data_IF_123521579709
#
_entry.id   IF_123521579709
#
_cell.length_a   1.000
_cell.length_b   1.000
_cell.length_c   1.000
_cell.angle_alpha   90.00
_cell.angle_beta   90.00
_cell.angle_gamma   90.00
#
_symmetry.space_group_name_H-M   'P 1'
#
loop_
_entity.id
_entity.type
_entity.pdbx_description
1 polymer ?
#
# COMPACT_ATOMS: atom_id res chain seq x y z
N UNK A 1 0.37 9.22 -11.20
CA UNK A 1 0.43 8.13 -9.64
C UNK A 1 0.80 9.00 -8.77
N UNK A 2 0.31 8.77 -7.44
CA UNK A 2 0.85 9.68 -6.21
C UNK A 2 1.20 8.38 -5.73
N UNK A 3 2.54 8.47 -4.73
CA UNK A 3 2.66 7.37 -3.43
C UNK A 3 2.74 8.25 -2.23
N UNK A 4 2.41 7.93 -1.08
CA UNK A 4 2.30 8.75 0.01
C UNK A 4 3.05 7.54 0.99
N UNK A 5 4.70 7.72 1.29
CA UNK A 5 5.02 7.25 2.69
C UNK A 5 5.23 7.55 4.08
N UNK A 6 4.38 6.95 4.87
CA UNK A 6 4.76 7.83 6.37
C UNK A 6 5.57 6.88 7.13
N UNK A 7 6.32 7.62 7.90
CA UNK A 7 7.37 6.66 8.69
C UNK A 7 6.61 6.26 10.13
N UNK A 8 6.40 5.13 10.40
CA UNK A 8 5.95 4.40 11.76
C UNK A 8 5.61 5.09 12.92
N UNK A 9 6.67 5.72 13.43
CA UNK A 9 7.13 6.62 14.74
C UNK A 9 7.05 7.99 14.55
N UNK A 10 7.31 8.44 13.21
CA UNK A 10 8.41 9.93 13.22
C UNK A 10 6.97 10.53 12.09
N UNK A 11 5.89 11.46 12.83
CA UNK A 11 4.34 12.08 12.11
C UNK A 11 5.29 12.55 11.30
N UNK A 12 5.72 13.29 11.73
CA UNK A 12 6.34 14.85 10.78
C UNK A 12 7.40 14.19 9.29
N UNK A 13 7.41 13.27 9.28
CA UNK A 13 8.48 12.73 8.58
C UNK A 13 7.34 11.63 7.31
N UNK A 14 7.23 12.35 6.14
CA UNK A 14 6.99 11.12 4.96
C UNK A 14 7.41 11.53 3.85
N UNK A 15 7.32 10.82 2.58
CA UNK A 15 7.95 10.61 1.47
C UNK A 15 6.33 11.20 0.53
N UNK A 16 6.27 11.65 -0.68
CA UNK A 16 5.64 11.48 -1.69
C UNK A 16 6.40 11.43 -2.85
N UNK A 17 5.71 10.28 -3.95
CA UNK A 17 6.22 10.08 -5.04
C UNK A 17 4.90 10.72 -6.10
N UNK A 18 5.76 11.38 -6.91
CA UNK A 18 4.58 11.49 -8.13
C UNK A 18 5.53 11.26 -9.40
N UNK A 19 4.47 11.43 -10.31
CA UNK A 19 5.04 10.95 -11.80
C UNK A 19 6.08 10.59 -11.80
N UNK A 20 7.38 12.00 -11.65
CA UNK A 20 8.33 12.82 -11.92
C UNK A 20 9.54 12.90 -10.78
N UNK A 21 8.88 12.90 -9.72
CA UNK A 21 9.68 13.30 -8.38
C UNK A 21 9.36 12.78 -6.86
N UNK A 22 10.18 12.43 -6.41
CA UNK A 22 10.09 12.27 -4.84
C UNK A 22 10.65 13.17 -3.77
N UNK A 23 9.07 13.51 -3.12
CA UNK A 23 9.72 14.57 -2.55
C UNK A 23 9.59 14.20 -1.17
N UNK A 24 10.51 14.61 0.01
CA UNK A 24 10.52 14.35 1.27
C UNK A 24 10.27 15.84 2.35
N UNK A 25 9.44 15.33 3.15
CA UNK A 25 9.15 16.45 4.53
C UNK A 25 9.38 16.07 5.70
N UNK A 26 9.33 16.89 6.62
CA UNK A 26 10.13 16.50 8.09
C UNK A 26 8.90 17.88 9.08
N UNK A 27 8.04 18.07 8.33
CA UNK A 27 7.27 19.10 9.44
C UNK A 27 5.93 19.01 9.09
N UNK A 28 5.58 17.50 8.90
CA UNK A 28 4.09 17.28 8.44
C UNK A 28 3.49 18.06 6.90
N UNK A 29 4.51 18.26 6.22
CA UNK A 29 4.14 18.65 4.61
C UNK A 29 4.26 20.78 4.64
N UNK A 30 4.42 21.01 5.47
CA UNK A 30 5.05 22.66 5.38
C UNK A 30 5.65 23.10 4.99
N UNK A 31 7.68 22.09 4.75
CA UNK A 31 7.95 22.46 3.71
C UNK A 31 8.68 21.32 2.97
N UNK A 32 9.04 21.11 1.61
CA UNK A 32 9.45 20.22 1.00
C UNK A 32 10.86 20.00 -0.07
N UNK A 33 11.51 19.10 0.23
CA UNK A 33 13.10 18.63 -0.55
C UNK A 33 13.15 17.78 -1.35
N UNK A 34 13.35 18.14 -2.61
CA UNK A 34 13.10 17.21 -3.59
C UNK A 34 14.10 16.06 -3.85
N UNK A 35 13.56 14.71 -3.45
CA UNK A 35 15.22 14.05 -3.65
C UNK A 35 15.33 12.76 -4.48
N UNK A 36 14.76 13.14 -5.20
CA UNK A 36 14.76 12.10 -7.06
C UNK A 36 16.23 11.98 -7.46
N UNK A 37 17.06 12.58 -6.76
CA UNK A 37 18.32 12.39 -7.83
C UNK A 37 18.95 11.11 -7.57
N UNK A 38 19.75 10.78 -8.75
CA UNK A 38 19.75 9.38 -9.09
C UNK A 38 18.63 8.16 -9.67
N UNK A 39 17.64 8.65 -9.90
CA UNK A 39 16.75 8.25 -10.17
C UNK A 39 16.64 8.45 -11.41
N UNK A 40 17.21 7.63 -12.58
CA UNK A 40 16.82 8.00 -14.17
C UNK A 40 15.39 7.62 -14.84
N UNK A 41 14.63 8.30 -15.21
CA UNK A 41 13.34 7.89 -15.87
C UNK A 41 12.71 6.93 -15.21
N UNK A 42 12.46 6.14 -13.85
CA UNK A 42 11.99 5.35 -13.49
C UNK A 42 10.29 6.03 -12.84
N UNK A 43 9.56 5.15 -13.36
CA UNK A 43 8.35 5.78 -12.82
C UNK A 43 8.38 4.78 -11.56
N UNK A 44 8.16 5.77 -9.97
CA UNK A 44 7.97 5.37 -8.77
C UNK A 44 6.53 5.12 -8.15
N UNK A 45 6.19 3.55 -8.07
CA UNK A 45 5.01 2.99 -7.58
C UNK A 45 4.97 2.84 -6.22
N UNK A 46 5.97 2.41 -5.48
CA UNK A 46 5.80 2.09 -4.26
C UNK A 46 6.92 2.65 -3.80
N UNK A 47 6.55 3.11 -1.72
CA UNK A 47 7.75 3.89 -1.31
C UNK A 47 7.35 3.24 0.12
N UNK A 48 8.89 2.51 0.51
CA UNK A 48 8.46 2.07 1.90
C UNK A 48 9.67 2.27 3.01
N UNK A 49 9.39 3.03 4.08
CA UNK A 49 10.71 3.82 4.99
C UNK A 49 10.87 2.83 6.25
N UNK A 50 11.98 2.38 6.41
CA UNK A 50 12.24 2.13 6.93
C UNK A 50 11.89 2.09 8.67
N UNK A 51 11.09 1.02 9.18
CA UNK A 51 10.45 1.19 10.34
C UNK A 51 11.52 1.74 11.28
N UNK A 52 12.60 1.55 11.80
CA UNK A 52 13.84 1.19 12.88
C UNK A 52 15.45 2.30 12.22
N UNK A 53 15.07 2.48 10.54
CA UNK A 53 16.56 3.20 10.48
C UNK A 53 15.86 4.43 9.17
N UNK A 54 15.02 5.36 9.45
CA UNK A 54 14.13 6.17 8.64
C UNK A 54 15.36 6.56 7.84
N UNK A 55 16.42 6.90 7.56
CA UNK A 55 17.25 6.98 6.52
C UNK A 55 17.44 5.55 5.53
N UNK A 56 17.02 4.40 5.65
CA UNK A 56 16.86 3.40 4.48
C UNK A 56 15.30 3.80 3.90
N UNK A 57 15.21 3.76 2.97
CA UNK A 57 14.02 4.03 2.38
C UNK A 57 14.58 3.64 0.87
N UNK A 58 13.07 2.41 0.41
CA UNK A 58 13.32 1.67 -0.38
C UNK A 58 12.39 2.27 -1.58
N UNK A 59 12.37 2.13 -3.18
CA UNK A 59 11.72 3.45 -3.91
C UNK A 59 11.29 1.51 -4.66
N UNK A 60 9.83 1.21 -4.94
CA UNK A 60 9.85 0.36 -6.14
C UNK A 60 9.32 1.01 -7.06
N UNK A 61 9.99 0.84 -8.22
CA UNK A 61 9.85 1.09 -9.37
C UNK A 61 8.89 0.24 -11.18
N UNK A 62 8.73 1.03 -12.18
CA UNK A 62 8.06 0.48 -13.26
C UNK A 62 9.61 0.37 -13.83
N UNK A 63 10.20 -0.81 -14.16
CA UNK A 63 10.90 -1.03 -15.07
C UNK A 63 12.23 -1.28 -14.97
N UNK A 64 12.91 -0.97 -13.59
CA UNK A 64 14.35 -1.04 -12.91
C UNK A 64 14.25 -1.38 -11.32
N UNK A 65 13.07 -1.96 -11.11
CA UNK A 65 12.36 -2.82 -9.94
C UNK A 65 12.62 -2.19 -8.76
N UNK A 66 13.43 -2.29 -7.43
CA UNK A 66 13.63 -1.67 -6.23
C UNK A 66 14.84 -0.47 -6.52
N UNK A 67 14.98 0.48 -5.85
CA UNK A 67 16.03 1.15 -5.41
C UNK A 67 15.98 1.10 -3.70
N UNK A 68 17.28 1.51 -2.91
CA UNK A 68 16.94 1.76 -2.01
C UNK A 68 18.37 3.44 -1.31
N UNK A 69 18.00 4.02 -0.85
CA UNK A 69 18.69 5.29 -0.29
C UNK A 69 19.23 4.65 0.86
N UNK A 70 19.92 5.48 1.24
CA UNK A 70 20.65 5.01 2.44
C UNK A 70 21.04 6.02 3.53
N UNK A 71 20.39 7.30 3.18
CA UNK A 71 20.40 8.90 3.51
C UNK A 71 19.25 9.62 3.78
N UNK A 72 18.07 8.99 3.26
CA UNK A 72 16.72 9.39 3.40
C UNK A 72 16.43 10.29 2.12
N UNK A 73 16.76 9.83 0.94
CA UNK A 73 16.41 10.13 -0.36
C UNK A 73 16.89 10.83 -1.21
N UNK A 74 18.66 11.28 0.01
CA UNK A 74 19.60 12.18 -1.09
C UNK A 74 20.30 11.20 -2.35
N UNK A 75 20.39 9.63 -2.39
CA UNK A 75 20.97 9.01 -3.28
C UNK A 75 20.32 7.65 -3.36
N UNK A 76 20.12 7.27 -4.47
CA UNK A 76 19.18 5.69 -4.79
C UNK A 76 19.93 4.85 -5.53
N UNK A 77 20.78 3.81 -4.72
CA UNK A 77 21.17 2.70 -5.61
C UNK A 77 20.62 1.83 -5.41
N UNK A 78 20.46 1.08 -6.70
CA UNK A 78 19.65 -0.39 -7.53
C UNK A 78 20.27 -1.47 -6.70
N UNK A 79 19.17 -2.01 -6.46
CA UNK A 79 18.75 -3.53 -5.33
C UNK A 79 18.08 -4.66 -6.20
N UNK A 80 18.33 -4.88 -7.35
CA UNK A 80 18.18 -5.63 -8.18
C UNK A 80 18.15 -7.17 -8.32
N UNK A 81 19.74 -7.60 -7.43
CA UNK A 81 20.29 -9.07 -7.19
C UNK A 81 19.05 -9.96 -7.09
N UNK A 82 18.76 -11.14 -7.51
CA UNK A 82 17.77 -11.41 -7.74
C UNK A 82 16.37 -11.52 -8.29
N UNK A 83 16.04 -10.27 -8.65
CA UNK A 83 15.14 -9.83 -9.44
C UNK A 83 15.10 -9.82 -11.25
N UNK A 84 15.93 -10.76 -11.61
CA UNK A 84 16.43 -10.33 -13.05
C UNK A 84 15.60 -10.74 -13.84
N UNK A 85 14.69 -11.55 -13.46
CA UNK A 85 13.57 -11.61 -14.39
C UNK A 85 12.19 -10.53 -14.61
N UNK A 86 12.77 -9.30 -13.61
CA UNK A 86 12.11 -8.23 -13.80
C UNK A 86 12.18 -7.87 -15.03
N UNK A 87 11.63 -7.24 -15.17
CA UNK A 87 11.37 -6.74 -17.18
C UNK A 87 11.70 -4.93 -16.90
N UNK A 88 11.91 -4.06 -17.78
CA UNK A 88 11.23 -3.15 -18.46
C UNK A 88 9.59 -2.62 -18.16
N UNK A 89 9.04 -3.59 -18.10
CA UNK A 89 7.62 -3.47 -18.13
C UNK A 89 6.78 -4.25 -16.95
N UNK A 90 7.74 -4.44 -16.23
CA UNK A 90 7.65 -5.13 -14.83
C UNK A 90 7.34 -3.82 -13.96
N UNK A 91 6.76 -3.85 -12.65
CA UNK A 91 6.40 -3.27 -11.70
C UNK A 91 6.17 -3.59 -10.36
N UNK A 92 7.18 -3.06 -9.43
CA UNK A 92 7.20 -3.31 -7.57
C UNK A 92 5.85 -2.41 -7.67
N UNK A 93 4.83 -3.73 -7.00
CA UNK A 93 3.40 -2.35 -6.76
C UNK A 93 3.69 -2.33 -4.99
N UNK A 94 4.28 -3.10 -4.35
CA UNK A 94 3.93 -2.62 -2.86
C UNK A 94 5.43 -3.44 -2.56
N UNK A 95 5.82 -2.88 -1.70
CA UNK A 95 6.89 -3.00 -0.37
C UNK A 95 6.25 -2.80 0.68
N UNK A 96 6.61 -4.23 1.65
CA UNK A 96 6.27 -4.05 2.50
C UNK A 96 7.32 -4.98 3.73
N UNK A 97 7.81 -3.98 5.12
CA UNK A 97 8.85 -4.59 5.87
C UNK A 97 7.90 -5.99 7.08
N UNK A 98 8.68 -6.50 7.53
CA UNK A 98 8.51 -7.54 8.34
C UNK A 98 8.00 -6.74 9.41
N UNK A 99 6.98 -6.41 10.53
CA UNK A 99 7.18 -5.92 11.62
C UNK A 99 8.24 -6.53 12.70
N UNK A 100 8.91 -5.37 13.08
CA UNK A 100 10.00 -5.08 13.84
C UNK A 100 11.66 -5.38 13.08
N UNK A 101 11.31 -5.54 11.65
CA UNK A 101 12.70 -5.82 11.26
C UNK A 101 13.43 -4.68 10.16
N UNK A 102 14.60 -4.18 10.25
CA UNK A 102 15.19 -3.16 9.19
C UNK A 102 15.44 -4.05 7.76
N UNK A 103 15.37 -5.16 7.95
CA UNK A 103 16.34 -6.17 6.52
C UNK A 103 15.31 -7.12 5.97
N UNK A 104 14.25 -7.33 6.52
CA UNK A 104 13.52 -8.91 5.99
C UNK A 104 12.04 -7.68 5.25
N UNK A 105 12.11 -7.75 4.58
CA UNK A 105 10.95 -7.07 3.76
C UNK A 105 10.75 -7.86 2.17
N UNK A 106 9.11 -8.01 1.95
CA UNK A 106 8.42 -8.32 0.86
C UNK A 106 7.97 -7.64 -0.29
N UNK A 107 8.59 -7.97 -1.39
CA UNK A 107 8.17 -6.85 -2.24
C UNK A 107 6.83 -7.83 -3.49
N UNK A 108 5.76 -7.18 -3.65
CA UNK A 108 4.51 -7.38 -4.72
C UNK A 108 5.06 -7.05 -5.83
N UNK A 109 5.01 -7.58 -7.22
CA UNK A 109 5.82 -7.37 -7.92
C UNK A 109 4.72 -8.24 -9.04
N UNK A 110 5.15 -7.57 -10.46
CA UNK A 110 4.61 -7.92 -11.88
C UNK A 110 4.49 -9.53 -11.88
N UNK A 111 5.62 -10.05 -11.49
CA UNK A 111 6.75 -10.98 -11.44
C UNK A 111 6.20 -11.94 -10.44
N UNK A 112 5.75 -12.07 -8.89
CA UNK A 112 5.51 -12.86 -7.90
C UNK A 112 5.65 -12.01 -6.87
N UNK A 113 5.71 -12.70 -5.90
CA UNK A 113 6.37 -12.47 -4.17
C UNK A 113 7.71 -12.66 -4.21
N UNK A 114 8.61 -11.38 -3.82
CA UNK A 114 9.82 -11.56 -3.79
C UNK A 114 10.04 -10.89 -2.08
N UNK A 115 11.02 -11.90 -1.46
CA UNK A 115 11.58 -11.62 -0.27
C UNK A 115 12.98 -11.40 -0.04
N UNK A 116 13.69 -10.47 0.79
CA UNK A 116 14.67 -10.12 1.30
C UNK A 116 14.93 -10.46 3.22
N UNK A 117 16.04 -10.86 3.22
CA UNK A 117 16.36 -10.47 4.45
C UNK A 117 17.35 -9.86 5.00
N UNK A 118 18.11 -9.16 3.69
CA UNK A 118 19.12 -8.69 3.73
C UNK A 118 19.35 -7.20 3.16
N UNK A 119 18.29 -6.72 4.09
CA UNK A 119 17.50 -5.43 3.36
C UNK A 119 17.91 -4.76 2.08
N UNK A 120 17.47 -5.65 1.26
CA UNK A 120 17.41 -5.18 -0.53
C UNK A 120 19.16 -6.22 -1.27
N UNK A 121 19.62 -6.47 -0.51
CA UNK A 121 21.29 -7.00 -1.04
C UNK A 121 21.14 -8.12 -1.82
N UNK A 122 19.88 -9.15 -1.78
CA UNK A 122 19.46 -9.91 -2.95
C UNK A 122 17.95 -10.15 -2.60
N UNK A 123 17.37 -10.81 -3.30
CA UNK A 123 16.06 -10.94 -3.15
C UNK A 123 15.53 -12.71 -4.03
N UNK A 124 14.77 -13.45 -3.30
CA UNK A 124 14.30 -14.59 -3.46
C UNK A 124 13.02 -14.82 -3.91
N UNK A 125 12.37 -15.49 -5.04
CA UNK A 125 11.03 -15.59 -5.49
C UNK A 125 10.60 -16.65 -4.73
N UNK A 126 9.04 -16.14 -3.96
CA UNK A 126 8.53 -17.03 -3.12
C UNK A 126 7.02 -16.75 -3.46
N UNK A 127 6.92 -18.24 -4.72
CA UNK A 127 5.75 -18.15 -5.16
C UNK A 127 5.03 -19.85 -5.19
N UNK A 128 5.49 -20.62 -4.26
CA UNK A 128 5.20 -21.98 -4.73
C UNK A 128 3.64 -21.86 -3.77
N UNK A 129 2.88 -22.86 -4.47
CA UNK A 129 1.55 -22.89 -4.04
C UNK A 129 0.63 -22.00 -4.87
N UNK A 130 1.37 -21.08 -5.80
CA UNK A 130 0.75 -19.85 -6.61
C UNK A 130 0.79 -20.14 -7.75
N UNK A 131 -0.78 -20.67 -8.03
CA UNK A 131 -1.30 -21.78 -9.30
C UNK A 131 -2.10 -20.13 -10.10
N UNK A 132 -1.47 -20.24 -11.98
CA UNK A 132 -2.47 -19.32 -12.42
C UNK A 132 -2.23 -17.75 -11.64
N UNK A 133 -1.13 -17.28 -11.18
CA UNK A 133 -1.07 -16.06 -10.78
C UNK A 133 0.07 -15.28 -12.11
N UNK A 134 -1.07 -13.74 -12.61
CA UNK A 134 -0.35 -13.33 -13.79
C UNK A 134 0.77 -11.95 -12.60
N UNK A 135 0.15 -11.71 -11.21
CA UNK A 135 0.54 -10.54 -11.00
C UNK A 135 0.16 -10.51 -9.41
N UNK A 136 0.88 -9.72 -8.50
CA UNK A 136 0.62 -9.66 -7.17
C UNK A 136 0.73 -7.84 -7.20
N UNK A 137 -0.30 -7.88 -6.62
CA UNK A 137 -0.68 -6.67 -6.99
C UNK A 137 -0.40 -5.91 -5.14
N UNK A 138 -0.50 -6.62 -4.26
CA UNK A 138 -0.47 -6.39 -2.97
C UNK A 138 -0.22 -7.34 -1.74
N UNK A 139 0.79 -7.27 -0.60
CA UNK A 139 0.92 -8.14 0.47
C UNK A 139 0.55 -7.46 1.92
N UNK A 140 0.13 -7.90 2.62
CA UNK A 140 0.09 -7.65 3.63
C UNK A 140 0.66 -9.09 4.42
N UNK A 141 1.44 -8.28 6.04
CA UNK A 141 1.59 -9.55 6.56
C UNK A 141 1.36 -8.87 8.07
N UNK A 142 0.88 -9.94 8.95
CA UNK A 142 0.09 -10.02 10.16
C UNK A 142 1.49 -9.47 11.48
N UNK A 143 0.58 -8.51 12.14
CA UNK A 143 1.63 -7.73 12.86
C UNK A 143 2.50 -8.45 13.94
N UNK A 144 1.84 -9.55 14.47
CA UNK A 144 1.51 -9.98 15.60
C UNK A 144 2.18 -11.46 14.97
N UNK A 145 1.81 -12.57 13.99
CA UNK A 145 2.56 -13.71 13.40
C UNK A 145 2.98 -13.19 12.16
N UNK A 146 4.44 -12.74 11.95
CA UNK A 146 4.98 -12.49 10.48
C UNK A 146 5.27 -13.88 9.74
N UNK A 147 5.06 -14.99 10.23
CA UNK A 147 4.48 -16.35 9.37
C UNK A 147 3.91 -16.29 8.61
N UNK A 148 2.07 -15.56 8.90
CA UNK A 148 0.92 -14.91 8.37
C UNK A 148 0.99 -14.16 7.44
N UNK A 149 0.81 -14.47 6.13
CA UNK A 149 0.16 -13.30 5.46
C UNK A 149 -0.43 -13.35 4.35
N UNK A 150 -1.16 -12.43 3.27
CA UNK A 150 -1.91 -12.46 2.75
C UNK A 150 -1.66 -11.53 1.02
N UNK A 151 -1.36 -11.63 0.02
CA UNK A 151 -0.98 -11.86 -1.03
C UNK A 151 -2.55 -11.26 -1.97
N UNK A 152 -2.56 -10.51 -2.51
CA UNK A 152 -3.42 -10.30 -3.36
C UNK A 152 -3.26 -10.16 -4.79
N UNK A 153 -3.57 -10.87 -5.70
CA UNK A 153 -3.20 -11.08 -7.45
C UNK A 153 -4.60 -11.05 -7.98
N UNK A 154 -3.76 -11.41 -9.66
CA UNK A 154 -4.52 -11.12 -10.70
C UNK A 154 -5.53 -12.48 -10.30
N UNK A 155 -5.28 -13.50 -9.84
CA UNK A 155 -6.49 -14.71 -9.59
C UNK A 155 -6.83 -14.60 -8.24
N UNK A 156 -7.04 -13.56 -7.64
CA UNK A 156 -7.66 -13.39 -6.05
C UNK A 156 -6.39 -13.67 -4.91
N UNK A 157 -7.05 -13.69 -3.78
CA UNK A 157 -6.05 -14.06 -2.57
C UNK A 157 -5.60 -15.29 -2.41
N UNK A 158 -4.35 -15.33 -2.19
CA UNK A 158 -3.33 -15.97 -1.69
C UNK A 158 -3.11 -15.81 -0.29
N UNK A 159 -3.36 -16.48 0.59
CA UNK A 159 -2.44 -17.08 2.00
C UNK A 159 -0.89 -17.78 2.13
N UNK A 160 -0.06 -17.66 3.02
CA UNK A 160 0.56 -18.25 3.84
C UNK A 160 0.79 -18.43 5.28
N UNK A 161 0.88 -19.18 5.79
CA UNK A 161 1.60 -19.65 7.16
C UNK A 161 2.99 -19.68 8.00
N UNK A 162 4.12 -19.83 5.99
CA UNK A 162 5.31 -20.36 7.26
C UNK A 162 5.73 -19.43 6.27
N UNK A 163 6.11 -18.19 6.42
CA UNK A 163 6.94 -16.62 5.50
C UNK A 163 6.94 -16.61 4.52
N UNK A 164 5.73 -17.08 3.61
CA UNK A 164 5.98 -17.07 2.22
C UNK A 164 6.31 -18.10 1.63
N UNK A 165 6.50 -19.09 2.19
CA UNK A 165 7.56 -20.88 1.67
C UNK A 165 6.08 -21.21 1.04
N UNK A 166 4.98 -21.38 1.42
CA UNK A 166 4.11 -22.01 0.73
C UNK A 166 2.96 -21.16 0.28
N UNK A 167 2.07 -21.06 -0.67
CA UNK A 167 0.63 -20.43 -0.54
C UNK A 167 -0.70 -21.02 -0.97
N UNK A 168 -1.62 -20.88 -0.15
CA UNK A 168 -3.01 -21.16 -0.56
C UNK A 168 -3.95 -20.23 -1.03
N UNK A 169 -4.87 -21.06 -1.93
CA UNK A 169 -5.76 -19.85 -2.80
C UNK A 169 -6.61 -20.12 -1.60
N UNK A 170 -7.47 -18.60 -1.31
CA UNK A 170 -8.25 -18.38 -0.40
C UNK A 170 -9.51 -17.38 -0.93
N UNK A 171 -10.37 -17.84 -1.82
CA UNK A 171 -11.43 -17.20 -2.86
C UNK A 171 -12.37 -17.36 -1.99
N UNK A 172 -13.09 -18.34 -1.10
CA UNK A 172 -14.34 -18.77 -1.48
C UNK A 172 -15.22 -17.48 -0.88
N UNK A 173 -16.48 -16.72 -1.82
CA UNK A 173 -17.22 -15.87 -1.43
C UNK A 173 -16.66 -14.24 -2.21
N UNK A 174 -15.72 -14.37 -2.48
CA UNK A 174 -15.01 -13.10 -3.27
C UNK A 174 -15.27 -12.97 -4.80
N UNK A 175 -16.06 -13.79 -5.45
CA UNK A 175 -16.63 -13.42 -6.49
C UNK A 175 -17.54 -14.86 -6.73
N UNK A 176 -18.95 -14.38 -6.90
CA UNK A 176 -19.81 -15.50 -7.49
C UNK A 176 -19.21 -16.71 -8.35
N UNK A 177 -19.42 -17.74 -8.54
CA UNK A 177 -18.67 -18.96 -9.57
C UNK A 177 -19.12 -18.47 -10.59
N UNK A 178 -20.59 -18.21 -10.61
CA UNK A 178 -20.83 -17.55 -12.58
C UNK A 178 -19.95 -16.61 -13.22
N UNK A 179 -19.23 -15.56 -12.35
CA UNK A 179 -18.52 -14.54 -12.76
C UNK A 179 -16.97 -15.29 -12.65
N UNK A 180 -16.91 -16.13 -12.58
CA UNK A 180 -15.45 -17.16 -12.45
C UNK A 180 -15.01 -17.66 -13.83
N UNK A 181 -15.41 -16.50 -14.82
CA UNK A 181 -15.12 -16.82 -16.36
C UNK A 181 -14.04 -16.61 -17.24
N UNK A 182 -13.04 -16.42 -16.45
CA UNK A 182 -11.51 -15.19 -16.57
C UNK A 182 -10.32 -15.62 -15.34
N UNK A 183 -9.37 -15.50 -16.44
CA UNK A 183 -8.03 -15.55 -15.20
C UNK A 183 -8.17 -14.36 -14.39
N UNK A 184 -8.49 -13.20 -14.53
CA UNK A 184 -8.92 -12.15 -14.06
C UNK A 184 -9.77 -11.51 -13.61
N UNK A 185 -10.83 -12.57 -13.45
CA UNK A 185 -11.96 -12.16 -12.59
C UNK A 185 -12.06 -11.49 -11.39
N UNK A 186 -10.96 -11.89 -10.66
CA UNK A 186 -11.13 -11.18 -9.24
C UNK A 186 -10.23 -10.20 -9.18
N UNK A 187 -9.32 -10.00 -9.43
CA UNK A 187 -8.26 -9.18 -9.93
C UNK A 187 -7.88 -8.00 -8.10
N UNK A 188 -7.65 -8.34 -7.51
CA UNK A 188 -6.92 -8.03 -6.09
C UNK A 188 -6.38 -6.82 -6.30
N UNK A 189 -6.87 -5.32 -5.89
CA UNK A 189 -6.49 -4.00 -5.86
C UNK A 189 -5.25 -3.73 -4.64
N UNK A 190 -5.96 -4.17 -3.61
CA UNK A 190 -5.46 -3.92 -2.17
C UNK A 190 -5.94 -5.30 -0.92
N UNK A 191 -5.06 -5.20 -0.31
CA UNK A 191 -5.27 -6.20 1.35
C UNK A 191 -4.72 -5.79 2.13
N UNK A 192 -5.74 -6.28 3.51
CA UNK A 192 -5.14 -5.57 4.50
C UNK A 192 -5.44 -6.47 5.92
N UNK A 193 -4.86 -6.75 6.11
CA UNK A 193 -4.77 -7.56 8.17
C UNK A 193 -5.21 -6.91 9.00
N UNK A 194 -6.38 -6.78 9.57
CA UNK A 194 -6.65 -6.08 11.02
C UNK A 194 -5.59 -6.56 11.87
N UNK A 195 -4.73 -5.18 12.56
CA UNK A 195 -3.94 -5.60 13.62
C UNK A 195 -4.02 -5.57 14.91
N UNK A 196 -5.47 -5.39 15.13
CA UNK A 196 -5.93 -6.01 16.42
C UNK A 196 -6.80 -7.65 16.23
N UNK A 197 -7.14 -7.94 15.45
CA UNK A 197 -7.88 -8.85 14.88
C UNK A 197 -7.29 -9.84 13.70
N UNK A 198 -6.10 -10.69 13.62
CA UNK A 198 -5.67 -11.06 12.32
C UNK A 198 -6.20 -12.23 11.65
N UNK A 199 -7.39 -12.66 12.42
CA UNK A 199 -8.54 -13.62 11.11
C UNK A 199 -9.18 -12.37 10.62
N UNK A 200 -9.24 -11.33 10.87
CA UNK A 200 -10.10 -10.20 10.10
C UNK A 200 -8.98 -9.67 8.82
N UNK A 201 -9.70 -9.81 7.78
CA UNK A 201 -9.03 -9.53 7.08
C UNK A 201 -9.88 -8.91 5.82
N UNK A 202 -9.34 -7.67 5.02
CA UNK A 202 -10.57 -6.77 4.68
C UNK A 202 -9.40 -6.84 3.15
N UNK A 203 -10.49 -6.60 1.13
CA UNK A 203 -9.57 -6.78 0.52
C UNK A 203 -10.65 -6.32 -0.59
N UNK A 204 -10.03 -4.92 -1.42
CA UNK A 204 -10.27 -4.49 -1.89
C UNK A 204 -9.94 -5.29 -3.83
N UNK A 205 -11.39 -5.68 -4.15
CA UNK A 205 -11.33 -6.25 -5.66
C UNK A 205 -11.82 -5.24 -6.81
N UNK A 206 -11.79 -5.88 -8.13
CA UNK A 206 -12.32 -5.16 -9.29
C UNK A 206 -13.37 -5.27 -9.06
N UNK A 207 -14.34 -6.18 -8.63
CA UNK A 207 -15.74 -6.30 -8.05
C UNK A 207 -16.20 -5.87 -6.61
N UNK A 208 -15.96 -5.62 -6.05
CA UNK A 208 -15.91 -4.80 -4.70
C UNK A 208 -15.23 -4.84 -3.60
N UNK A 209 -15.93 -4.36 -2.23
CA UNK A 209 -14.81 -4.20 -0.98
C UNK A 209 -15.61 -6.06 -0.53
N UNK A 210 -14.67 -6.83 0.13
CA UNK A 210 -15.07 -8.15 0.61
C UNK A 210 -14.26 -8.22 2.50
N UNK A 211 -14.76 -8.84 3.60
CA UNK A 211 -14.46 -9.02 4.53
C UNK A 211 -13.97 -10.47 4.96
N UNK A 212 -13.12 -11.09 5.38
CA UNK A 212 -13.18 -12.00 5.89
C UNK A 212 -13.18 -11.76 7.28
N UNK A 213 -13.49 -13.18 8.71
CA UNK A 213 -13.72 -13.13 9.87
C UNK A 213 -13.19 -14.37 10.31
N UNK A 214 -12.82 -15.20 9.51
CA UNK A 214 -11.74 -16.65 9.77
C UNK A 214 -11.15 -16.91 8.77
N UNK A 215 -10.12 -15.82 8.56
CA UNK A 215 -8.59 -16.10 8.16
C UNK A 215 -8.98 -16.30 6.61
N UNK A 216 -9.85 -15.97 5.83
CA UNK A 216 -9.98 -16.09 4.22
C UNK A 216 -10.73 -17.70 4.26
N UNK A 217 -11.26 -18.22 5.22
CA UNK A 217 -12.09 -19.59 4.48
C UNK A 217 -13.18 -19.41 4.08
N UNK A 218 -13.20 -17.89 4.33
CA UNK A 218 -15.16 -17.39 3.70
C UNK A 218 -15.00 -15.76 3.69
N UNK A 219 -15.23 -15.52 2.57
CA UNK A 219 -15.40 -13.85 2.24
C UNK A 219 -16.88 -13.07 2.19
N UNK A 220 -17.29 -11.98 3.23
CA UNK A 220 -18.49 -11.71 2.64
C UNK A 220 -18.56 -9.94 2.04
N UNK A 221 -19.45 -9.84 0.90
CA UNK A 221 -19.05 -8.62 0.54
C UNK A 221 -19.84 -8.02 1.61
N UNK A 222 -19.22 -6.41 1.60
CA UNK A 222 -19.41 -5.17 2.14
C UNK A 222 -19.49 -4.33 1.23
N UNK A 223 -19.87 -2.98 1.67
CA UNK A 223 -19.77 -1.70 1.38
C UNK A 223 -20.85 -1.74 -0.47
N UNK A 224 -21.54 -2.32 -0.51
CA UNK A 224 -22.47 -2.77 -1.68
C UNK A 224 -23.47 -1.27 -2.10
N UNK A 225 -23.69 -0.33 -0.95
CA UNK A 225 -23.98 0.42 -1.14
C UNK A 225 -23.00 2.07 -1.28
N UNK A 226 -21.96 1.39 -1.48
CA UNK A 226 -20.62 2.86 -1.99
C UNK A 226 -21.04 3.40 -3.24
N UNK A 227 -20.80 4.32 -3.54
CA UNK A 227 -20.97 4.70 -4.60
C UNK A 227 -20.38 4.90 -6.03
N UNK A 228 -18.79 4.26 -5.83
CA UNK A 228 -17.74 3.64 -6.33
C UNK A 228 -17.36 2.61 -6.24
N UNK A 229 -17.42 1.13 -6.64
CA UNK A 229 -17.26 -0.07 -6.53
C UNK A 229 -15.54 -0.15 -6.85
N UNK A 230 -15.03 0.63 -7.66
CA UNK A 230 -13.76 0.78 -8.23
C UNK A 230 -12.57 1.58 -7.27
N UNK A 231 -12.03 0.83 -5.84
CA UNK A 231 -11.55 1.14 -5.33
C UNK A 231 -9.81 1.69 -5.99
N UNK A 232 -9.16 2.57 -5.43
CA UNK A 232 -7.93 2.98 -5.09
C UNK A 232 -7.12 2.79 -4.28
N UNK A 233 -7.86 2.27 -2.94
CA UNK A 233 -7.06 2.42 -1.47
C UNK A 233 -7.69 1.93 -1.08
N UNK A 234 -7.08 1.04 -0.02
CA UNK A 234 -7.83 0.01 1.58
C UNK A 234 -7.14 0.34 2.74
N UNK A 235 -7.54 1.25 3.39
CA UNK A 235 -6.28 1.11 5.05
C UNK A 235 -7.26 1.05 6.77
N UNK A 236 -6.67 0.92 7.57
CA UNK A 236 -7.30 0.45 8.79
C UNK A 236 -7.19 1.57 9.61
N UNK A 237 -7.42 1.60 10.45
CA UNK A 237 -6.77 2.74 11.63
C UNK A 237 -5.97 1.88 12.11
N UNK A 238 -4.77 1.75 12.61
CA UNK A 238 -3.47 1.49 13.02
C UNK A 238 -4.25 1.19 14.98
N UNK A 239 -4.67 2.05 15.15
CA UNK A 239 -5.12 2.26 16.90
C UNK A 239 -6.58 1.88 17.23
N UNK A 240 -7.54 2.36 16.54
CA UNK A 240 -9.36 1.91 16.40
C UNK A 240 -9.47 0.68 15.51
N UNK A 241 -9.61 -0.13 16.74
CA UNK A 241 -10.13 -1.55 16.10
C UNK A 241 -11.55 -1.16 15.18
N UNK A 242 -11.70 -1.87 14.12
CA UNK A 242 -13.27 -1.87 13.19
C UNK A 242 -13.06 -0.43 12.48
N UNK A 243 -12.07 0.51 12.65
CA UNK A 243 -12.31 1.61 11.85
C UNK A 243 -11.86 1.19 10.15
N UNK A 244 -12.42 1.44 8.98
CA UNK A 244 -11.69 0.90 7.62
C UNK A 244 -12.02 2.46 6.60
N UNK A 245 -10.96 2.45 6.30
CA UNK A 245 -11.00 3.98 5.43
C UNK A 245 -11.18 3.20 3.71
N UNK A 246 -11.74 3.44 2.69
CA UNK A 246 -11.63 3.49 1.82
C UNK A 246 -11.45 4.59 0.61
N UNK A 247 -10.85 4.58 -0.55
CA UNK A 247 -10.27 5.41 -1.59
C UNK A 247 -11.05 5.24 -2.96
N UNK A 248 -11.50 5.94 -3.52
CA UNK A 248 -12.62 5.38 -4.84
C UNK A 248 -12.54 7.23 -5.87
N UNK A 249 -13.27 7.32 -7.15
CA UNK A 249 -13.07 8.16 -7.75
C UNK A 249 -14.37 9.01 -7.14
N UNK A 250 -15.28 8.75 -6.26
CA UNK A 250 -16.15 9.34 -5.49
C UNK A 250 -15.86 10.00 -3.80
N UNK A 251 -14.22 10.00 -3.74
CA UNK A 251 -13.38 10.46 -2.82
C UNK A 251 -13.27 9.24 -1.59
N UNK A 252 -13.19 9.66 -0.28
CA UNK A 252 -12.72 8.70 1.12
C UNK A 252 -14.12 8.95 1.36
N UNK A 253 -13.96 7.21 1.98
CA UNK A 253 -15.38 6.82 2.69
C UNK A 253 -14.98 5.93 4.08
N UNK A 254 -15.39 6.41 5.11
CA UNK A 254 -14.91 5.72 6.75
C UNK A 254 -16.37 4.80 6.82
N UNK A 255 -16.26 3.64 7.54
CA UNK A 255 -16.81 2.17 8.20
C UNK A 255 -16.12 2.70 9.52
N UNK A 256 -17.28 2.72 10.63
CA UNK A 256 -16.39 2.63 11.95
C UNK A 256 -16.87 1.48 12.91
N UNK A 257 -18.01 0.64 11.95
CA UNK A 257 -18.20 -0.69 12.43
C UNK A 257 -17.53 -1.82 12.05
N UNK A 258 -17.12 -1.92 11.49
CA UNK A 258 -15.72 -2.97 10.53
C UNK A 258 -16.23 -3.35 9.18
N UNK A 259 -17.29 -2.07 8.29
CA UNK A 259 -17.73 -2.34 6.85
C UNK A 259 -19.14 -2.12 6.61
N UNK A 260 -19.62 -2.32 7.52
CA UNK A 260 -21.53 -2.40 7.89
C UNK A 260 -22.01 -1.04 7.46
N UNK A 261 -21.86 0.02 7.80
CA UNK A 261 -22.38 1.20 7.20
C UNK A 261 -21.19 2.18 7.35
N UNK A 262 -20.90 2.73 6.25
CA UNK A 262 -20.00 4.10 5.34
C UNK A 262 -20.88 5.51 5.24
N UNK A 263 -19.60 6.46 5.66
CA UNK A 263 -19.90 7.75 5.80
C UNK A 263 -18.66 8.26 4.91
N UNK A 264 -19.62 9.37 3.87
CA UNK A 264 -18.51 10.22 3.22
C UNK A 264 -17.68 11.25 4.14
N UNK A 265 -16.54 11.22 4.05
CA UNK A 265 -15.57 12.51 4.89
C UNK A 265 -14.72 12.96 3.84
N UNK A 266 -15.51 13.97 3.20
CA UNK A 266 -15.03 14.44 1.48
C UNK A 266 -15.09 15.86 1.97
N UNK A 267 -15.47 16.44 3.00
CA UNK A 267 -15.45 18.17 3.17
C UNK A 267 -14.42 18.88 2.89
N UNK A 268 -13.87 20.14 2.14
CA UNK A 268 -12.52 20.36 2.06
C UNK A 268 -11.80 19.63 0.75
N UNK A 269 -12.37 18.73 0.27
CA UNK A 269 -11.53 17.75 -0.82
C UNK A 269 -11.87 18.87 -2.31
N UNK A 270 -11.38 19.26 -3.06
CA UNK A 270 -11.59 20.46 -4.21
C UNK A 270 -11.95 18.98 -5.38
N UNK A 271 -11.11 17.53 -4.93
CA UNK A 271 -11.17 16.58 -6.37
C UNK A 271 -11.30 15.40 -5.98
N UNK A 272 -12.37 14.66 -6.02
CA UNK A 272 -12.79 13.20 -5.21
C UNK A 272 -12.13 11.62 -5.76
N UNK A 273 -11.62 12.59 -7.27
CA UNK A 273 -10.55 11.07 -7.51
C UNK A 273 -8.98 11.19 -7.28
N UNK A 274 -9.76 10.16 -5.83
CA UNK A 274 -8.37 9.86 -4.64
C UNK A 274 -7.38 8.77 -5.44
N UNK A 275 -6.02 9.04 -5.19
CA UNK A 275 -4.98 7.91 -5.86
C UNK A 275 -4.20 7.29 -4.65
N UNK A 276 -4.08 7.77 -3.81
CA UNK A 276 -3.12 7.21 -2.82
C UNK A 276 -3.73 8.22 -0.95
N UNK A 277 -4.47 6.74 -0.30
CA UNK A 277 -4.81 7.44 1.14
C UNK A 277 -3.90 6.68 1.80
N UNK A 278 -3.68 7.75 3.22
CA UNK A 278 -2.55 7.08 4.54
C UNK A 278 -3.36 7.68 5.57
N UNK A 279 -3.42 7.04 6.42
CA UNK A 279 -3.51 7.18 8.25
C UNK A 279 -2.47 7.49 9.04
N UNK A 280 -2.24 8.15 9.82
CA UNK A 280 -0.64 8.65 10.75
C UNK A 280 -0.77 7.01 11.42
N UNK A 281 0.31 6.38 11.74
CA UNK A 281 0.84 5.36 12.62
C UNK A 281 0.06 5.77 14.35
N UNK A 282 0.29 6.56 14.82
CA UNK A 282 0.53 7.50 15.62
C UNK A 282 -0.62 7.89 16.20
N UNK A 283 -1.54 8.56 15.52
CA UNK A 283 -2.62 9.50 15.45
C UNK A 283 -3.57 9.55 14.41
N UNK A 284 -4.66 8.75 14.92
CA UNK A 284 -5.60 8.33 13.60
C UNK A 284 -6.59 9.48 13.02
N UNK A 285 -6.69 10.75 14.02
CA UNK A 285 -7.13 11.63 13.72
C UNK A 285 -6.65 12.88 11.83
N UNK A 286 -4.97 12.05 11.80
CA UNK A 286 -4.32 12.72 10.86
C UNK A 286 -4.41 11.55 9.89
N UNK A 287 -4.82 12.04 8.51
CA UNK A 287 -4.54 11.54 6.78
C UNK A 287 -4.11 12.40 6.08
N UNK A 288 -3.48 11.52 5.17
CA UNK A 288 -3.05 12.39 3.85
C UNK A 288 -4.23 11.85 2.58
N UNK A 289 -4.06 12.66 1.48
CA UNK A 289 -4.81 12.06 0.22
C UNK A 289 -4.40 12.53 -0.96
N UNK A 290 -3.30 11.72 -1.54
CA UNK A 290 -3.04 12.08 -3.15
C UNK A 290 -4.25 11.95 -4.48
N UNK A 291 -4.52 13.24 -4.68
CA UNK A 291 -5.55 13.57 -5.57
C UNK A 291 -5.23 13.41 -6.96
N UNK A 292 -5.94 13.24 -8.18
CA UNK A 292 -6.01 13.33 -9.32
C UNK A 292 -5.53 14.55 -9.72
N UNK A 293 -4.56 15.58 -9.83
CA UNK A 293 -4.43 16.65 -10.56
C UNK A 293 -4.69 17.88 -9.30
N UNK A 294 -5.61 17.43 -8.54
CA UNK A 294 -5.57 18.06 -7.22
C UNK A 294 -4.55 18.33 -6.24
N UNK A 295 -3.48 17.71 -6.12
CA UNK A 295 -2.25 18.01 -5.30
C UNK A 295 -2.60 17.31 -3.65
N UNK A 296 -2.18 17.09 -3.10
CA UNK A 296 -1.82 16.78 -1.53
C UNK A 296 -3.00 17.18 -0.61
N UNK A 297 -3.85 16.38 0.11
CA UNK A 297 -4.70 17.18 1.33
C UNK A 297 -4.45 16.27 2.15
N UNK A 298 -4.71 17.16 3.68
CA UNK A 298 -4.37 16.09 5.01
C UNK A 298 -5.74 16.95 6.09
N UNK A 299 -6.17 15.47 6.48
CA UNK A 299 -6.92 16.29 7.73
C UNK A 299 -6.14 16.11 9.25
N UNK A 300 -6.42 16.89 10.20
CA UNK A 300 -5.85 16.42 11.53
C UNK A 300 -6.99 16.27 12.46
N UNK A 301 -8.32 15.64 11.67
CA UNK A 301 -10.05 15.82 12.65
C UNK A 301 -10.98 14.32 12.36
N UNK A 302 -9.81 13.07 11.28
CA UNK A 302 -10.94 12.15 11.39
C UNK A 302 -11.52 12.68 10.04
N UNK A 303 -11.30 13.31 9.32
CA UNK A 303 -11.59 13.54 7.80
C UNK A 303 -12.77 14.34 7.91
N UNK A 304 -13.29 15.13 9.08
CA UNK A 304 -14.61 16.17 9.30
C UNK A 304 -13.89 17.59 8.22
N UNK A 305 -12.38 17.64 8.07
CA UNK A 305 -12.16 18.71 7.34
C UNK A 305 -10.60 18.59 6.55
N UNK A 306 -10.55 18.59 4.71
CA UNK A 306 -9.24 18.10 4.57
C UNK A 306 -9.27 19.61 3.76
N UNK A 307 -7.73 19.71 4.39
CA UNK A 307 -7.13 21.05 3.56
C UNK A 307 -5.76 20.72 2.69
N UNK A 308 -5.45 21.97 1.62
CA UNK A 308 -4.93 21.78 0.21
C UNK A 308 -3.02 21.55 1.62
N UNK A 309 -2.54 20.72 1.08
CA UNK A 309 -1.01 20.62 1.24
C UNK A 309 -0.03 21.20 0.32
N UNK A 310 0.46 22.25 -0.01
CA UNK A 310 0.63 22.73 -0.81
C UNK A 310 2.30 22.35 -1.31
N UNK A 311 3.08 22.24 -2.06
CA UNK A 311 3.95 21.78 -2.42
C UNK A 311 5.21 23.00 -2.55
N UNK A 312 5.69 23.45 -1.02
CA UNK A 312 6.46 24.88 -0.99
C UNK A 312 7.70 23.98 -0.87
N UNK A 313 8.83 24.16 -2.00
CA UNK A 313 10.28 23.92 -1.88
C UNK A 313 10.70 24.24 -0.43
N UNK A 314 11.46 23.65 0.14
CA UNK A 314 12.33 24.26 1.38
C UNK A 314 13.45 25.21 0.74
N UNK A 315 13.90 26.28 1.12
CA UNK A 315 15.09 27.19 0.78
C UNK A 315 16.39 26.38 0.35
N UNK A 316 16.69 26.37 -0.25
CA UNK A 316 18.23 25.77 -0.99
C UNK A 316 18.99 26.57 0.02
N UNK A 317 19.84 25.79 0.74
CA UNK A 317 20.81 26.22 1.91
C UNK A 317 21.79 26.67 0.87
N UNK A 318 22.64 27.83 0.42
CA UNK A 318 23.94 27.76 -0.80
C UNK A 318 25.07 27.71 0.36
#
# INVERSE_FOLDING_TARGET
MVEIALHPTKPDLLYIATNDYIFKTRDSGKTWTNVSKGMTHSRVISLAVDPLLPANVYAGTKGDAVFKSFNGGHQWISQRKGLEGVTITSVVHELKFVPGSSQHIFAATSMGVFETENAGGTWTKRMDGMIEVLMVVTIDVDPNQPQTLYAGTSGGVYRSFDGAKNWIKVNNGLVPPEVLKASRALSVVKIKIDPHAPHIVYTATLKGLYKTTNNGESWQRIGEGLPDQFFSDLILDPITPGVVYVASRAGVHVSRDGGQTWDAINEGLTNLNIRALVVSPTDPATLYVGTNRAGLFRTNNGGRLWEPVPLTLAPRNT
#
